data_IF_259023170635
#
_entry.id   IF_259023170635
#
_cell.length_a   1.000
_cell.length_b   1.000
_cell.length_c   1.000
_cell.angle_alpha   90.00
_cell.angle_beta   90.00
_cell.angle_gamma   90.00
#
_symmetry.space_group_name_H-M   'P 1'
#
loop_
_entity.id
_entity.type
_entity.pdbx_description
1 polymer ?
2 non-polymer ?
3 water ?
#
# COMPACT_ATOMS: atom_id res chain seq x y z
N UNK A 16 -3.70 -19.67 28.93
CA UNK A 16 -2.62 -20.20 28.01
C UNK A 16 -3.07 -20.19 26.54
N UNK A 17 -2.08 -20.27 25.65
CA UNK A 17 -2.36 -20.26 24.20
C UNK A 17 -1.26 -20.88 23.36
N UNK A 18 -1.12 -20.40 22.13
CA UNK A 18 -0.14 -20.93 21.19
C UNK A 18 0.50 -19.82 20.32
N UNK A 19 1.08 -18.84 20.98
CA UNK A 19 1.87 -17.80 20.30
C UNK A 19 3.36 -18.13 20.45
N UNK A 20 4.06 -18.18 19.32
CA UNK A 20 5.44 -18.59 19.33
C UNK A 20 6.31 -17.71 18.43
N UNK A 21 7.63 -17.80 18.61
CA UNK A 21 8.58 -17.11 17.76
C UNK A 21 9.00 -18.04 16.61
N UNK A 22 9.01 -17.51 15.39
CA UNK A 22 9.37 -18.32 14.23
C UNK A 22 9.56 -17.54 12.94
N UNK A 23 9.55 -18.26 11.82
CA UNK A 23 9.80 -17.66 10.51
C UNK A 23 8.51 -17.48 9.71
N UNK A 24 8.64 -16.83 8.55
CA UNK A 24 7.49 -16.41 7.74
C UNK A 24 6.55 -17.55 7.33
N UNK A 25 7.13 -18.67 6.91
CA UNK A 25 6.38 -19.83 6.42
C UNK A 25 5.54 -20.49 7.48
N UNK A 26 6.02 -20.41 8.72
CA UNK A 26 5.29 -21.00 9.86
C UNK A 26 4.07 -20.14 10.19
N UNK A 27 4.20 -18.84 9.97
CA UNK A 27 3.09 -17.91 10.14
C UNK A 27 2.03 -18.16 9.08
N UNK A 28 2.46 -18.17 7.81
CA UNK A 28 1.57 -18.44 6.68
C UNK A 28 0.77 -19.73 6.87
N UNK A 29 1.44 -20.79 7.31
CA UNK A 29 0.77 -22.08 7.48
C UNK A 29 -0.39 -21.96 8.43
N UNK A 30 -0.16 -21.30 9.57
CA UNK A 30 -1.20 -21.10 10.59
C UNK A 30 -2.29 -20.14 10.11
N UNK A 31 -1.88 -19.07 9.43
CA UNK A 31 -2.83 -18.11 8.90
C UNK A 31 -3.83 -18.78 7.94
N UNK A 32 -3.38 -19.81 7.23
CA UNK A 32 -4.25 -20.59 6.35
C UNK A 32 -5.43 -21.20 7.09
N UNK A 33 -5.26 -21.48 8.39
CA UNK A 33 -6.32 -22.09 9.20
C UNK A 33 -7.33 -21.06 9.72
N UNK A 34 -7.01 -19.77 9.55
CA UNK A 34 -7.90 -18.68 9.95
C UNK A 34 -8.89 -18.35 8.87
N UNK A 35 -8.56 -18.71 7.64
CA UNK A 35 -9.38 -18.42 6.44
C UNK A 35 -9.58 -16.93 6.21
N UNK A 45 -18.60 -19.17 14.75
CA UNK A 45 -19.75 -19.13 15.64
C UNK A 45 -19.50 -18.24 16.84
N UNK A 46 -19.37 -18.83 18.04
CA UNK A 46 -19.13 -18.07 19.27
C UNK A 46 -17.77 -17.38 19.27
N UNK A 47 -17.58 -16.42 20.17
CA UNK A 47 -16.34 -15.65 20.25
C UNK A 47 -15.46 -16.04 21.44
N UNK A 48 -14.22 -16.41 21.14
CA UNK A 48 -13.38 -17.10 22.10
C UNK A 48 -12.31 -16.16 22.63
N UNK A 49 -11.42 -16.68 23.47
CA UNK A 49 -10.20 -15.97 23.86
C UNK A 49 -8.95 -16.70 23.33
N UNK A 50 -9.13 -17.47 22.26
CA UNK A 50 -8.06 -18.22 21.64
C UNK A 50 -6.93 -17.26 21.28
N UNK A 51 -5.73 -17.56 21.78
CA UNK A 51 -4.57 -16.73 21.49
C UNK A 51 -3.49 -17.54 20.80
N UNK A 52 -3.21 -17.20 19.55
CA UNK A 52 -2.25 -17.96 18.74
C UNK A 52 -1.64 -17.10 17.65
N UNK A 53 -0.41 -17.42 17.26
CA UNK A 53 0.24 -16.72 16.17
C UNK A 53 1.74 -16.88 16.16
N UNK A 54 2.40 -16.12 15.30
CA UNK A 54 3.85 -16.20 15.15
C UNK A 54 4.42 -14.80 15.09
N UNK A 55 5.38 -14.55 15.97
CA UNK A 55 6.14 -13.31 15.96
C UNK A 55 7.44 -13.58 15.21
N UNK A 56 7.82 -12.66 14.32
CA UNK A 56 8.94 -12.91 13.40
C UNK A 56 10.23 -12.22 13.80
N UNK A 57 10.13 -11.24 14.71
CA UNK A 57 11.29 -10.56 15.23
C UNK A 57 11.38 -10.76 16.73
N UNK A 58 12.62 -10.89 17.21
CA UNK A 58 12.90 -11.07 18.64
C UNK A 58 12.44 -9.87 19.48
N UNK A 59 12.22 -8.73 18.82
CA UNK A 59 11.73 -7.50 19.48
C UNK A 59 10.29 -7.65 19.99
N UNK A 60 9.50 -8.52 19.37
CA UNK A 60 8.18 -8.84 19.89
C UNK A 60 8.21 -10.22 20.52
N UNK A 61 8.01 -10.28 21.83
CA UNK A 61 8.27 -11.50 22.61
C UNK A 61 7.01 -12.07 23.24
N UNK A 62 6.67 -13.33 22.91
CA UNK A 62 5.56 -14.00 23.58
C UNK A 62 5.94 -14.31 25.02
N UNK A 63 4.97 -14.22 25.92
CA UNK A 63 5.20 -14.51 27.33
C UNK A 63 4.35 -15.72 27.71
N UNK A 64 5.04 -16.81 28.08
CA UNK A 64 4.40 -18.10 28.32
C UNK A 64 3.41 -18.44 27.20
N UNK A 65 3.91 -18.39 25.96
CA UNK A 65 3.15 -18.73 24.75
C UNK A 65 1.87 -17.91 24.54
N UNK A 66 1.78 -16.78 25.23
CA UNK A 66 0.70 -15.83 25.01
C UNK A 66 1.21 -14.49 24.48
N UNK A 67 0.34 -13.76 23.78
CA UNK A 67 0.58 -12.39 23.38
C UNK A 67 -0.80 -11.78 23.26
N UNK A 68 -1.19 -11.03 24.29
CA UNK A 68 -2.54 -10.49 24.39
C UNK A 68 -2.53 -8.99 24.59
N UNK A 69 -3.39 -8.28 23.85
CA UNK A 69 -3.52 -6.83 23.98
C UNK A 69 -3.86 -6.43 25.41
N UNK A 70 -3.28 -5.30 25.85
CA UNK A 70 -3.46 -4.74 27.20
C UNK A 70 -2.67 -5.47 28.29
N UNK A 71 -2.19 -6.69 27.97
CA UNK A 71 -1.38 -7.47 28.89
C UNK A 71 0.11 -7.45 28.52
N UNK A 72 0.43 -7.87 27.30
CA UNK A 72 1.81 -7.94 26.80
C UNK A 72 2.12 -6.83 25.82
N UNK A 73 1.09 -6.28 25.18
CA UNK A 73 1.26 -5.14 24.27
C UNK A 73 0.09 -4.21 24.32
N UNK A 74 0.34 -2.96 23.98
CA UNK A 74 -0.69 -1.93 24.00
C UNK A 74 -0.56 -0.93 22.86
N UNK A 75 -1.70 -0.45 22.38
CA UNK A 75 -1.73 0.61 21.40
C UNK A 75 -1.67 1.92 22.16
N UNK A 76 -1.29 3.01 21.49
CA UNK A 76 -1.34 4.33 22.10
C UNK A 76 -1.38 5.42 21.07
N UNK A 77 -1.65 6.64 21.54
CA UNK A 77 -1.69 7.85 20.71
C UNK A 77 -2.88 7.81 19.73
N UNK A 78 -2.96 8.79 18.81
CA UNK A 78 -4.00 8.71 17.78
C UNK A 78 -3.72 7.60 16.76
N UNK A 79 -4.76 7.24 16.00
CA UNK A 79 -4.62 6.25 14.92
C UNK A 79 -3.52 6.69 13.95
N UNK A 80 -2.85 5.71 13.36
CA UNK A 80 -1.87 5.98 12.30
C UNK A 80 -2.56 6.21 10.96
N UNK A 81 -3.76 5.68 10.81
CA UNK A 81 -4.48 5.72 9.55
C UNK A 81 -5.37 4.52 9.34
N UNK A 82 -5.91 4.43 8.12
CA UNK A 82 -6.84 3.38 7.75
C UNK A 82 -6.05 2.35 6.95
N UNK A 83 -6.26 1.07 7.25
CA UNK A 83 -5.72 0.00 6.43
C UNK A 83 -6.89 -0.72 5.79
N UNK A 84 -6.60 -1.68 4.93
CA UNK A 84 -7.66 -2.52 4.40
C UNK A 84 -8.29 -3.32 5.54
N UNK A 85 -9.62 -3.27 5.64
CA UNK A 85 -10.40 -4.08 6.59
C UNK A 85 -10.21 -3.79 8.08
N UNK A 86 -9.45 -2.76 8.42
CA UNK A 86 -9.17 -2.45 9.83
C UNK A 86 -8.37 -1.18 10.04
N UNK A 87 -8.30 -0.75 11.29
CA UNK A 87 -7.57 0.45 11.66
C UNK A 87 -6.12 0.14 11.99
N UNK A 88 -5.25 1.12 11.78
CA UNK A 88 -3.83 0.97 12.10
C UNK A 88 -3.42 1.85 13.28
N UNK A 89 -2.63 1.28 14.20
CA UNK A 89 -2.16 2.01 15.38
C UNK A 89 -0.72 1.80 15.66
N UNK A 90 -0.14 2.78 16.35
CA UNK A 90 1.11 2.64 17.06
C UNK A 90 0.90 1.64 18.17
N UNK A 91 1.89 0.77 18.38
CA UNK A 91 1.84 -0.15 19.50
C UNK A 91 3.21 -0.33 20.13
N UNK A 92 3.20 -0.80 21.36
CA UNK A 92 4.41 -1.01 22.13
C UNK A 92 4.35 -2.38 22.79
N UNK A 93 5.42 -3.15 22.65
CA UNK A 93 5.60 -4.37 23.40
C UNK A 93 6.02 -3.98 24.83
N UNK A 94 5.23 -4.39 25.82
CA UNK A 94 5.43 -3.94 27.20
C UNK A 94 6.74 -4.36 27.83
N UNK A 95 7.30 -5.49 27.38
CA UNK A 95 8.57 -5.96 27.92
C UNK A 95 9.76 -5.30 27.24
N UNK A 96 9.86 -5.44 25.92
CA UNK A 96 11.02 -4.94 25.17
C UNK A 96 10.97 -3.44 24.92
N UNK A 97 9.77 -2.87 25.01
CA UNK A 97 9.57 -1.43 24.80
C UNK A 97 9.53 -1.04 23.33
N UNK A 98 9.74 -2.04 22.48
CA UNK A 98 9.82 -1.86 21.03
C UNK A 98 8.51 -1.37 20.42
N UNK A 99 8.62 -0.40 19.53
CA UNK A 99 7.48 0.28 18.94
C UNK A 99 7.32 -0.14 17.51
N UNK A 100 6.09 -0.46 17.12
CA UNK A 100 5.76 -0.75 15.74
C UNK A 100 4.30 -0.44 15.42
N UNK A 101 3.82 -0.98 14.31
CA UNK A 101 2.47 -0.69 13.85
C UNK A 101 1.62 -1.95 13.93
N UNK A 102 0.34 -1.78 14.22
CA UNK A 102 -0.58 -2.91 14.22
C UNK A 102 -1.87 -2.59 13.50
N UNK A 103 -2.29 -3.48 12.62
CA UNK A 103 -3.63 -3.40 12.04
C UNK A 103 -4.47 -4.50 12.65
N UNK A 104 -5.58 -4.08 13.26
CA UNK A 104 -6.49 -5.00 13.91
C UNK A 104 -7.63 -5.27 12.95
N UNK A 105 -7.80 -6.53 12.60
CA UNK A 105 -8.79 -6.96 11.61
C UNK A 105 -9.69 -8.02 12.20
N UNK A 106 -11.01 -7.82 12.09
CA UNK A 106 -11.99 -8.85 12.47
C UNK A 106 -11.79 -10.10 11.63
N UNK A 107 -11.78 -11.24 12.29
CA UNK A 107 -11.46 -12.51 11.66
C UNK A 107 -12.27 -12.80 10.39
N UNK A 108 -13.55 -12.40 10.36
CA UNK A 108 -14.39 -12.70 9.20
C UNK A 108 -14.05 -11.93 7.91
N UNK A 109 -13.29 -10.84 8.03
CA UNK A 109 -12.84 -10.08 6.85
C UNK A 109 -11.33 -10.16 6.61
N UNK A 110 -10.61 -10.83 7.51
CA UNK A 110 -9.19 -11.08 7.34
C UNK A 110 -8.94 -11.93 6.10
N UNK A 111 -8.09 -11.45 5.22
CA UNK A 111 -7.65 -12.22 4.06
C UNK A 111 -6.27 -12.80 4.30
N UNK A 112 -6.17 -14.10 4.05
CA UNK A 112 -4.94 -14.85 4.24
C UNK A 112 -3.82 -14.24 3.42
N UNK A 113 -4.13 -13.88 2.17
CA UNK A 113 -3.18 -13.25 1.25
C UNK A 113 -2.29 -12.19 1.91
N UNK A 114 -2.79 -11.54 2.94
CA UNK A 114 -2.02 -10.51 3.61
C UNK A 114 -0.75 -11.08 4.29
N UNK A 115 -0.82 -12.32 4.77
CA UNK A 115 0.33 -12.94 5.44
C UNK A 115 1.03 -14.04 4.62
N UNK A 116 0.50 -14.36 3.44
CA UNK A 116 1.11 -15.38 2.58
C UNK A 116 1.88 -14.73 1.43
N UNK A 117 1.29 -13.70 0.82
CA UNK A 117 1.87 -13.02 -0.34
C UNK A 117 3.33 -12.62 -0.14
N UNK A 118 3.67 -12.12 1.05
CA UNK A 118 5.03 -11.64 1.30
C UNK A 118 5.95 -12.53 2.11
N UNK A 119 5.57 -13.78 2.34
CA UNK A 119 6.40 -14.74 3.07
C UNK A 119 7.58 -15.17 2.21
N UNK A 120 8.78 -14.87 2.69
CA UNK A 120 10.00 -15.15 1.94
C UNK A 120 10.39 -14.03 0.99
N UNK A 121 9.62 -12.95 0.98
CA UNK A 121 9.97 -11.76 0.20
C UNK A 121 10.66 -10.73 1.09
N UNK A 122 11.64 -10.05 0.53
CA UNK A 122 12.29 -8.96 1.22
C UNK A 122 12.82 -7.95 0.22
N UNK A 123 12.31 -6.71 0.33
CA UNK A 123 12.70 -5.60 -0.53
C UNK A 123 12.70 -4.29 0.25
N UNK A 124 13.63 -3.38 -0.06
CA UNK A 124 13.59 -2.03 0.53
C UNK A 124 12.30 -1.28 0.17
N UNK A 125 11.63 -1.72 -0.90
CA UNK A 125 10.40 -1.08 -1.35
C UNK A 125 9.16 -1.76 -0.76
N UNK A 126 9.36 -2.67 0.18
CA UNK A 126 8.24 -3.39 0.82
C UNK A 126 8.40 -3.36 2.32
N UNK A 127 7.43 -2.81 3.03
CA UNK A 127 7.50 -2.67 4.48
C UNK A 127 7.39 -4.04 5.14
N UNK A 128 8.44 -4.47 5.85
CA UNK A 128 8.45 -5.84 6.39
C UNK A 128 7.40 -6.09 7.49
N UNK A 129 6.81 -7.29 7.47
CA UNK A 129 5.87 -7.71 8.51
C UNK A 129 6.61 -8.31 9.71
N UNK A 130 6.13 -8.01 10.90
CA UNK A 130 6.74 -8.49 12.14
C UNK A 130 6.03 -9.72 12.69
N UNK A 131 4.86 -10.01 12.16
CA UNK A 131 4.11 -11.18 12.56
C UNK A 131 2.62 -10.90 12.61
N UNK A 132 1.87 -11.86 13.11
CA UNK A 132 0.44 -11.68 13.31
C UNK A 132 0.02 -12.56 14.46
N UNK A 133 -0.97 -12.11 15.22
CA UNK A 133 -1.46 -12.86 16.39
C UNK A 133 -2.97 -12.69 16.49
N UNK A 134 -3.66 -13.82 16.56
CA UNK A 134 -5.11 -13.87 16.71
C UNK A 134 -5.51 -13.87 18.18
N UNK A 135 -6.61 -13.18 18.49
CA UNK A 135 -7.12 -13.09 19.85
C UNK A 135 -8.63 -13.14 19.76
N UNK A 136 -9.17 -14.35 19.83
CA UNK A 136 -10.58 -14.57 19.55
C UNK A 136 -10.89 -14.18 18.11
N UNK A 137 -11.95 -13.38 17.89
CA UNK A 137 -12.33 -12.99 16.53
C UNK A 137 -11.50 -11.83 15.95
N UNK A 138 -10.33 -11.56 16.52
CA UNK A 138 -9.47 -10.48 16.03
C UNK A 138 -8.13 -10.98 15.63
N UNK A 139 -7.66 -10.50 14.48
CA UNK A 139 -6.31 -10.80 13.99
C UNK A 139 -5.51 -9.50 13.99
N UNK A 140 -4.41 -9.51 14.71
CA UNK A 140 -3.54 -8.34 14.83
C UNK A 140 -2.31 -8.57 13.99
N UNK A 141 -2.11 -7.70 13.01
CA UNK A 141 -0.98 -7.84 12.10
C UNK A 141 0.06 -6.78 12.44
N UNK A 142 1.29 -7.22 12.69
CA UNK A 142 2.34 -6.31 13.14
C UNK A 142 3.30 -5.99 12.02
N UNK A 143 3.71 -4.73 11.96
CA UNK A 143 4.53 -4.24 10.86
C UNK A 143 5.50 -3.18 11.34
N UNK A 144 6.60 -3.01 10.62
CA UNK A 144 7.57 -1.96 10.91
C UNK A 144 6.90 -0.61 10.78
N UNK A 145 7.24 0.28 11.70
CA UNK A 145 6.71 1.63 11.69
C UNK A 145 7.78 2.58 11.14
N UNK A 146 7.48 3.16 9.98
CA UNK A 146 8.35 4.16 9.42
C UNK A 146 7.85 5.55 9.85
N UNK A 147 8.77 6.39 10.33
CA UNK A 147 8.39 7.63 11.01
C UNK A 147 8.11 8.81 10.05
N UNK A 148 8.32 8.59 8.75
CA UNK A 148 7.98 9.58 7.75
C UNK A 148 6.49 9.75 7.54
N UNK A 149 5.69 8.82 8.06
CA UNK A 149 4.23 8.80 7.84
C UNK A 149 3.90 8.19 6.49
N UNK A 150 2.63 8.22 6.11
CA UNK A 150 2.23 7.74 4.78
C UNK A 150 2.34 8.82 3.69
N UNK A 151 2.49 8.39 2.44
CA UNK A 151 2.49 9.31 1.32
C UNK A 151 1.16 10.09 1.27
N UNK A 152 0.09 9.44 1.73
CA UNK A 152 -1.23 10.07 1.78
C UNK A 152 -1.25 11.19 2.78
N UNK A 153 -0.59 10.99 3.92
CA UNK A 153 -0.45 12.04 4.92
C UNK A 153 0.42 13.18 4.42
N UNK A 154 1.42 12.87 3.58
CA UNK A 154 2.27 13.90 2.99
C UNK A 154 1.48 14.84 2.08
N UNK A 155 0.64 14.24 1.24
CA UNK A 155 -0.18 15.00 0.29
C UNK A 155 -1.12 15.94 1.02
N UNK A 156 -1.82 15.43 2.04
CA UNK A 156 -2.79 16.20 2.83
C UNK A 156 -2.13 17.42 3.48
N UNK A 157 -0.95 17.19 4.05
CA UNK A 157 -0.17 18.22 4.72
C UNK A 157 0.36 19.28 3.75
N UNK A 158 0.80 18.84 2.58
CA UNK A 158 1.45 19.74 1.60
C UNK A 158 0.51 20.28 0.51
N UNK A 159 -0.72 19.78 0.46
CA UNK A 159 -1.66 20.16 -0.60
C UNK A 159 -1.52 19.23 -1.78
N UNK A 160 -0.40 19.36 -2.47
CA UNK A 160 0.04 18.40 -3.47
C UNK A 160 1.55 18.48 -3.52
N UNK A 161 2.16 17.53 -4.24
CA UNK A 161 3.61 17.40 -4.36
C UNK A 161 4.14 17.93 -5.70
N UNK A 162 5.37 18.45 -5.70
CA UNK A 162 5.90 18.94 -6.99
C UNK A 162 6.25 17.78 -7.92
N UNK A 163 6.40 18.08 -9.20
CA UNK A 163 6.52 17.04 -10.21
C UNK A 163 7.68 16.08 -9.91
N UNK A 164 8.86 16.63 -9.64
CA UNK A 164 10.06 15.83 -9.38
C UNK A 164 9.90 14.86 -8.21
N UNK A 165 9.38 15.34 -7.09
CA UNK A 165 9.15 14.44 -5.97
C UNK A 165 8.11 13.38 -6.24
N UNK A 166 7.02 13.76 -6.93
CA UNK A 166 6.01 12.78 -7.33
C UNK A 166 6.62 11.69 -8.22
N UNK A 167 7.41 12.08 -9.21
CA UNK A 167 8.07 11.08 -10.07
C UNK A 167 8.99 10.16 -9.24
N UNK A 168 9.72 10.77 -8.31
CA UNK A 168 10.68 10.06 -7.49
C UNK A 168 9.95 8.97 -6.70
N UNK A 169 8.83 9.34 -6.08
CA UNK A 169 8.06 8.38 -5.31
C UNK A 169 7.38 7.30 -6.16
N UNK A 170 6.87 7.68 -7.33
CA UNK A 170 6.25 6.74 -8.26
C UNK A 170 7.29 5.72 -8.68
N UNK A 171 8.50 6.22 -8.99
CA UNK A 171 9.63 5.38 -9.34
C UNK A 171 9.83 4.31 -8.29
N UNK A 172 9.96 4.75 -7.04
CA UNK A 172 10.15 3.83 -5.93
C UNK A 172 9.00 2.83 -5.77
N UNK A 173 7.76 3.33 -5.77
CA UNK A 173 6.58 2.47 -5.82
C UNK A 173 6.68 1.42 -6.96
N UNK A 174 7.07 1.88 -8.15
CA UNK A 174 7.13 1.00 -9.30
C UNK A 174 8.21 -0.08 -9.17
N UNK A 175 9.27 0.24 -8.43
CA UNK A 175 10.32 -0.74 -8.12
C UNK A 175 9.78 -1.84 -7.23
N UNK A 176 8.94 -1.46 -6.27
CA UNK A 176 8.21 -2.41 -5.43
C UNK A 176 7.31 -3.28 -6.27
N UNK A 177 6.70 -2.70 -7.29
CA UNK A 177 5.80 -3.46 -8.15
C UNK A 177 6.55 -4.46 -9.04
N UNK A 178 7.72 -4.06 -9.54
CA UNK A 178 8.58 -4.96 -10.30
C UNK A 178 8.83 -6.22 -9.50
N UNK A 179 9.24 -6.01 -8.26
CA UNK A 179 9.58 -7.09 -7.33
C UNK A 179 8.40 -8.04 -7.09
N UNK A 180 7.21 -7.46 -6.96
CA UNK A 180 6.01 -8.26 -6.78
C UNK A 180 5.58 -8.99 -8.05
N UNK A 181 5.58 -8.28 -9.17
CA UNK A 181 5.02 -8.79 -10.41
C UNK A 181 5.80 -9.90 -11.00
N UNK A 182 7.11 -9.87 -10.82
CA UNK A 182 7.96 -10.93 -11.32
C UNK A 182 7.72 -12.21 -10.52
N UNK A 183 7.10 -12.04 -9.35
CA UNK A 183 6.68 -13.16 -8.51
C UNK A 183 5.19 -13.46 -8.68
N UNK A 184 4.55 -12.85 -9.67
CA UNK A 184 3.13 -13.10 -9.93
C UNK A 184 2.27 -12.77 -8.71
N UNK A 185 2.65 -11.71 -8.01
CA UNK A 185 1.87 -11.17 -6.91
C UNK A 185 1.36 -9.78 -7.28
N UNK A 186 0.05 -9.61 -7.11
CA UNK A 186 -0.61 -8.35 -7.38
C UNK A 186 -0.79 -7.72 -6.01
N UNK A 187 -0.35 -6.46 -5.86
CA UNK A 187 -0.55 -5.76 -4.61
C UNK A 187 -2.02 -5.54 -4.34
N UNK A 188 -2.76 -4.99 -5.32
CA UNK A 188 -4.22 -4.95 -5.26
C UNK A 188 -4.84 -3.64 -4.82
N UNK A 189 -4.06 -2.79 -4.16
CA UNK A 189 -4.56 -1.47 -3.78
C UNK A 189 -3.46 -0.44 -3.61
N UNK A 190 -2.74 -0.18 -4.70
CA UNK A 190 -1.63 0.76 -4.71
C UNK A 190 -2.24 2.16 -4.65
N UNK A 191 -1.93 2.88 -3.58
CA UNK A 191 -2.44 4.25 -3.33
C UNK A 191 -1.57 4.91 -2.26
N UNK A 192 -1.55 6.23 -2.25
CA UNK A 192 -0.71 6.99 -1.31
C UNK A 192 -0.84 6.55 0.15
N UNK A 193 -2.05 6.23 0.57
CA UNK A 193 -2.31 5.76 1.94
C UNK A 193 -1.65 4.43 2.31
N UNK A 194 -1.23 3.66 1.32
CA UNK A 194 -0.55 2.37 1.53
C UNK A 194 0.94 2.45 1.19
N UNK A 195 1.45 3.66 1.02
CA UNK A 195 2.88 3.87 0.83
C UNK A 195 3.44 4.58 2.07
N UNK A 196 4.45 4.00 2.70
CA UNK A 196 5.08 4.65 3.86
C UNK A 196 6.39 5.29 3.48
N UNK A 197 6.70 6.41 4.14
CA UNK A 197 7.96 7.13 3.93
C UNK A 197 8.89 6.96 5.12
N UNK A 198 10.19 7.04 4.86
CA UNK A 198 11.21 7.08 5.88
C UNK A 198 11.29 8.46 6.52
N UNK A 199 12.06 8.59 7.61
CA UNK A 199 12.05 9.80 8.46
C UNK A 199 12.50 11.09 7.77
N UNK A 200 13.29 10.93 6.72
CA UNK A 200 13.76 12.05 5.90
C UNK A 200 13.08 12.06 4.52
N UNK A 201 12.08 11.21 4.35
CA UNK A 201 11.28 11.13 3.12
C UNK A 201 12.03 10.74 1.86
N UNK A 202 13.23 10.23 2.02
CA UNK A 202 14.01 9.79 0.87
C UNK A 202 13.67 8.37 0.41
N UNK A 203 12.93 7.63 1.23
CA UNK A 203 12.59 6.24 0.90
C UNK A 203 11.09 6.00 1.07
N UNK A 204 10.49 5.43 0.03
CA UNK A 204 9.09 5.04 0.04
C UNK A 204 8.99 3.54 -0.11
N UNK A 205 8.05 2.94 0.61
CA UNK A 205 7.86 1.50 0.54
C UNK A 205 6.37 1.15 0.56
N UNK A 206 5.98 0.10 -0.18
CA UNK A 206 4.61 -0.41 -0.19
C UNK A 206 4.26 -1.16 1.09
N UNK A 207 3.02 -1.03 1.53
CA UNK A 207 2.51 -1.83 2.64
C UNK A 207 1.04 -2.18 2.41
N UNK A 208 0.48 -2.93 3.35
CA UNK A 208 -0.89 -3.42 3.31
C UNK A 208 -1.24 -4.31 2.11
N UNK A 209 -1.20 -5.62 2.32
CA UNK A 209 -1.46 -6.58 1.25
C UNK A 209 -2.85 -7.23 1.39
N UNK A 210 -3.76 -6.51 2.03
CA UNK A 210 -5.12 -7.00 2.23
C UNK A 210 -5.87 -7.36 0.97
N UNK A 211 -5.55 -6.68 -0.12
CA UNK A 211 -6.16 -6.92 -1.41
C UNK A 211 -5.24 -7.66 -2.35
N UNK A 212 -4.09 -8.11 -1.85
CA UNK A 212 -3.12 -8.82 -2.70
C UNK A 212 -3.70 -10.11 -3.27
N UNK A 213 -3.21 -10.49 -4.46
CA UNK A 213 -3.65 -11.72 -5.11
C UNK A 213 -2.45 -12.48 -5.63
N UNK A 214 -2.47 -13.80 -5.47
CA UNK A 214 -1.42 -14.65 -6.01
C UNK A 214 -1.82 -15.20 -7.36
N UNK A 215 -1.35 -14.51 -8.41
CA UNK A 215 -1.55 -14.91 -9.79
C UNK A 215 -0.70 -16.13 -10.14
N UNK A 228 -9.88 -15.13 -6.85
CA UNK A 228 -10.86 -14.05 -6.94
C UNK A 228 -10.35 -12.74 -6.36
N UNK A 229 -10.32 -11.70 -7.20
CA UNK A 229 -9.81 -10.39 -6.81
C UNK A 229 -10.85 -9.51 -6.13
N UNK A 230 -10.59 -9.18 -4.87
CA UNK A 230 -11.38 -8.22 -4.10
C UNK A 230 -10.88 -6.82 -4.44
N UNK A 231 -11.71 -6.02 -5.14
CA UNK A 231 -11.32 -4.71 -5.64
C UNK A 231 -10.92 -3.72 -4.55
N UNK A 232 -10.01 -2.81 -4.88
CA UNK A 232 -9.55 -1.83 -3.92
C UNK A 232 -10.35 -0.55 -4.03
N UNK A 233 -9.67 0.56 -3.75
CA UNK A 233 -10.25 1.90 -3.76
C UNK A 233 -10.84 2.23 -5.15
N UNK A 234 -12.07 2.73 -5.15
CA UNK A 234 -12.84 2.86 -6.40
C UNK A 234 -12.17 3.81 -7.39
N UNK A 235 -11.76 4.98 -6.89
CA UNK A 235 -11.03 5.97 -7.68
C UNK A 235 -9.74 5.46 -8.34
N UNK A 236 -9.16 4.39 -7.80
CA UNK A 236 -7.90 3.86 -8.35
C UNK A 236 -8.09 2.62 -9.20
N UNK A 237 -9.34 2.24 -9.45
CA UNK A 237 -9.63 0.94 -10.07
C UNK A 237 -9.62 1.00 -11.58
N UNK A 238 -8.95 0.00 -12.18
CA UNK A 238 -8.76 -0.11 -13.61
C UNK A 238 -10.07 -0.54 -14.30
N UNK A 239 -10.21 -0.26 -15.61
CA UNK A 239 -11.45 -0.62 -16.26
C UNK A 239 -11.72 -2.13 -16.22
N UNK A 240 -10.68 -2.94 -16.36
CA UNK A 240 -10.87 -4.39 -16.39
C UNK A 240 -11.39 -4.93 -15.07
N UNK A 241 -11.08 -4.23 -13.98
CA UNK A 241 -11.61 -4.56 -12.66
C UNK A 241 -13.13 -4.34 -12.62
N UNK A 242 -13.58 -3.14 -12.98
CA UNK A 242 -15.02 -2.83 -13.03
C UNK A 242 -15.74 -3.65 -14.10
N UNK A 243 -14.99 -4.06 -15.13
CA UNK A 243 -15.55 -4.91 -16.20
C UNK A 243 -15.63 -6.38 -15.82
N UNK A 244 -14.98 -6.77 -14.73
CA UNK A 244 -15.02 -8.15 -14.25
C UNK A 244 -14.24 -9.11 -15.13
N UNK A 245 -13.23 -8.60 -15.82
CA UNK A 245 -12.33 -9.40 -16.64
C UNK A 245 -11.17 -9.94 -15.78
N UNK A 246 -10.51 -11.03 -16.24
CA UNK A 246 -9.41 -11.57 -15.45
C UNK A 246 -8.30 -10.52 -15.26
N UNK A 247 -7.98 -10.25 -13.99
CA UNK A 247 -7.07 -9.16 -13.66
C UNK A 247 -5.65 -9.69 -13.54
N UNK A 248 -4.71 -8.93 -14.07
CA UNK A 248 -3.30 -9.28 -13.95
C UNK A 248 -2.52 -8.12 -13.31
N UNK A 249 -1.19 -8.21 -13.30
CA UNK A 249 -0.34 -7.23 -12.62
C UNK A 249 -0.60 -5.78 -13.09
N UNK A 250 -1.13 -5.66 -14.31
CA UNK A 250 -1.39 -4.35 -14.90
C UNK A 250 -2.40 -3.53 -14.10
N UNK A 251 -3.24 -4.21 -13.32
CA UNK A 251 -4.15 -3.51 -12.41
C UNK A 251 -3.35 -2.58 -11.47
N UNK A 252 -2.24 -3.09 -10.92
CA UNK A 252 -1.38 -2.29 -10.04
C UNK A 252 -0.80 -1.08 -10.76
N UNK A 253 -0.49 -1.22 -12.04
CA UNK A 253 0.07 -0.10 -12.81
C UNK A 253 -0.94 1.02 -12.92
N UNK A 254 -2.15 0.70 -13.38
CA UNK A 254 -3.22 1.70 -13.44
C UNK A 254 -3.31 2.42 -12.13
N UNK A 255 -3.47 1.67 -11.05
CA UNK A 255 -3.61 2.21 -9.69
C UNK A 255 -2.46 3.15 -9.34
N UNK A 256 -1.23 2.72 -9.61
CA UNK A 256 -0.07 3.54 -9.33
C UNK A 256 -0.12 4.87 -10.09
N UNK A 257 -0.69 4.89 -11.30
CA UNK A 257 -0.80 6.16 -12.03
C UNK A 257 -1.94 7.02 -11.51
N UNK A 258 -2.97 6.38 -10.99
CA UNK A 258 -4.00 7.08 -10.26
C UNK A 258 -3.38 7.75 -9.04
N UNK A 259 -2.52 7.02 -8.33
CA UNK A 259 -1.76 7.58 -7.21
C UNK A 259 -0.90 8.76 -7.65
N UNK A 260 -0.28 8.66 -8.83
CA UNK A 260 0.52 9.76 -9.37
C UNK A 260 -0.33 11.03 -9.53
N UNK A 261 -1.52 10.89 -10.13
CA UNK A 261 -2.44 12.01 -10.29
C UNK A 261 -2.82 12.62 -8.95
N UNK A 262 -3.02 11.77 -7.95
CA UNK A 262 -3.34 12.21 -6.58
C UNK A 262 -2.24 13.05 -6.01
N UNK A 263 -1.00 12.62 -6.16
CA UNK A 263 0.16 13.41 -5.70
C UNK A 263 0.25 14.77 -6.42
N UNK A 264 -0.07 14.79 -7.71
CA UNK A 264 0.14 15.99 -8.50
C UNK A 264 -0.98 16.97 -8.27
N UNK A 265 -2.21 16.46 -8.18
CA UNK A 265 -3.38 17.32 -8.10
C UNK A 265 -3.89 17.56 -6.69
N UNK A 266 -3.53 16.67 -5.77
CA UNK A 266 -3.99 16.78 -4.40
C UNK A 266 -5.30 16.07 -4.14
N UNK A 267 -5.83 15.39 -5.16
CA UNK A 267 -7.08 14.65 -5.01
C UNK A 267 -7.09 13.43 -5.92
N UNK A 268 -7.86 12.42 -5.52
CA UNK A 268 -8.03 11.21 -6.31
C UNK A 268 -8.60 11.60 -7.66
N UNK A 269 -8.22 10.87 -8.72
CA UNK A 269 -8.81 11.11 -10.05
C UNK A 269 -10.32 10.93 -10.00
N UNK A 270 -11.00 11.48 -11.00
CA UNK A 270 -12.46 11.37 -11.15
C UNK A 270 -13.26 12.29 -10.28
N UNK A 271 -12.88 12.39 -9.00
CA UNK A 271 -13.70 13.04 -7.96
C UNK A 271 -14.09 14.50 -8.20
N UNK A 272 -13.29 15.21 -8.97
CA UNK A 272 -13.56 16.62 -9.23
C UNK A 272 -14.43 16.82 -10.47
N UNK A 273 -14.65 15.75 -11.23
CA UNK A 273 -15.49 15.81 -12.42
C UNK A 273 -16.82 15.08 -12.27
N UNK A 274 -16.87 14.06 -11.41
CA UNK A 274 -18.00 13.13 -11.39
C UNK A 274 -18.56 12.85 -10.01
N UNK A 275 -19.87 12.68 -9.98
CA UNK A 275 -20.69 12.82 -8.78
C UNK A 275 -20.73 11.62 -7.83
N UNK A 276 -21.15 10.46 -8.33
CA UNK A 276 -21.47 9.32 -7.46
C UNK A 276 -20.74 8.02 -7.74
N UNK A 277 -21.40 7.09 -8.47
CA UNK A 277 -20.82 5.78 -8.78
C UNK A 277 -19.78 5.88 -9.88
N UNK A 278 -18.51 5.77 -9.49
CA UNK A 278 -17.38 5.98 -10.40
C UNK A 278 -17.08 4.73 -11.21
N UNK A 279 -17.57 3.60 -10.71
CA UNK A 279 -17.62 2.32 -11.42
C UNK A 279 -17.88 2.50 -12.94
N UNK A 280 -19.03 3.05 -13.30
CA UNK A 280 -19.44 3.12 -14.70
C UNK A 280 -18.59 4.10 -15.50
N UNK A 281 -18.16 5.18 -14.84
CA UNK A 281 -17.37 6.21 -15.51
C UNK A 281 -15.97 5.74 -15.82
N UNK A 282 -15.41 4.89 -14.94
CA UNK A 282 -14.11 4.28 -15.22
C UNK A 282 -14.20 3.35 -16.43
N UNK A 283 -15.29 2.59 -16.50
CA UNK A 283 -15.49 1.65 -17.61
C UNK A 283 -15.81 2.31 -18.95
N UNK A 284 -16.46 3.48 -18.92
CA UNK A 284 -17.01 4.09 -20.14
C UNK A 284 -16.35 5.40 -20.58
N UNK A 285 -15.74 6.13 -19.64
CA UNK A 285 -15.10 7.42 -19.98
C UNK A 285 -13.70 7.17 -20.53
N UNK A 286 -13.12 8.17 -21.20
CA UNK A 286 -11.71 8.05 -21.57
C UNK A 286 -10.86 7.99 -20.30
N UNK A 287 -9.68 7.36 -20.35
CA UNK A 287 -8.85 7.32 -19.15
C UNK A 287 -8.53 8.74 -18.69
N UNK A 288 -8.30 8.93 -17.38
CA UNK A 288 -8.31 10.29 -16.83
C UNK A 288 -7.07 11.09 -17.12
N UNK A 289 -6.56 10.99 -18.34
CA UNK A 289 -5.36 11.72 -18.72
C UNK A 289 -5.57 13.24 -18.76
N UNK A 290 -6.82 13.68 -18.90
CA UNK A 290 -7.14 15.11 -18.86
C UNK A 290 -6.75 15.72 -17.51
N UNK A 291 -6.48 14.84 -16.55
CA UNK A 291 -6.18 15.26 -15.19
C UNK A 291 -4.69 15.49 -14.95
N UNK A 292 -3.88 15.12 -15.95
CA UNK A 292 -2.47 15.46 -15.96
C UNK A 292 -2.30 16.99 -15.99
N UNK A 293 -1.60 17.54 -14.99
CA UNK A 293 -1.37 18.97 -14.92
C UNK A 293 -0.72 19.47 -16.21
N UNK A 294 -1.24 20.55 -16.77
CA UNK A 294 -0.62 21.13 -17.97
C UNK A 294 0.87 21.42 -17.79
N UNK A 295 1.29 21.72 -16.56
CA UNK A 295 2.70 22.04 -16.28
C UNK A 295 3.69 20.86 -16.41
N UNK A 296 3.19 19.64 -16.32
CA UNK A 296 4.06 18.47 -16.43
C UNK A 296 4.77 18.40 -17.78
N UNK A 297 6.04 18.01 -17.73
CA UNK A 297 6.89 17.88 -18.91
C UNK A 297 6.49 16.69 -19.78
N UNK A 298 6.86 16.72 -21.07
CA UNK A 298 6.45 15.70 -22.03
C UNK A 298 6.51 14.26 -21.53
N UNK A 299 7.67 13.82 -21.03
CA UNK A 299 7.87 12.43 -20.60
C UNK A 299 7.09 12.04 -19.34
N UNK A 300 6.78 13.03 -18.52
CA UNK A 300 5.95 12.82 -17.34
C UNK A 300 4.55 12.50 -17.81
N UNK A 301 4.06 13.27 -18.78
CA UNK A 301 2.70 13.10 -19.27
C UNK A 301 2.62 11.80 -20.06
N UNK A 302 3.68 11.49 -20.79
CA UNK A 302 3.74 10.25 -21.55
C UNK A 302 3.66 9.02 -20.64
N UNK A 303 4.44 9.03 -19.56
CA UNK A 303 4.49 7.89 -18.63
C UNK A 303 3.10 7.64 -18.08
N UNK A 304 2.50 8.69 -17.52
CA UNK A 304 1.15 8.62 -16.97
C UNK A 304 0.14 8.12 -18.02
N UNK A 305 0.23 8.61 -19.25
CA UNK A 305 -0.64 8.13 -20.34
C UNK A 305 -0.47 6.61 -20.51
N UNK A 306 0.79 6.14 -20.59
CA UNK A 306 1.06 4.73 -20.81
C UNK A 306 0.69 3.85 -19.64
N UNK A 307 0.75 4.42 -18.43
CA UNK A 307 0.28 3.71 -17.23
C UNK A 307 -1.24 3.71 -17.11
N UNK A 308 -1.90 4.51 -17.95
CA UNK A 308 -3.37 4.66 -17.91
C UNK A 308 -4.10 4.25 -19.19
N UNK A 309 -3.46 3.41 -20.01
CA UNK A 309 -4.12 2.82 -21.17
C UNK A 309 -5.24 1.93 -20.65
N UNK A 310 -6.42 2.05 -21.26
CA UNK A 310 -7.60 1.31 -20.80
C UNK A 310 -7.50 -0.21 -20.92
N UNK A 311 -6.88 -0.68 -22.01
CA UNK A 311 -6.72 -2.11 -22.25
C UNK A 311 -5.37 -2.58 -21.72
N UNK A 312 -5.37 -3.46 -20.69
CA UNK A 312 -4.14 -3.84 -20.02
C UNK A 312 -3.06 -4.23 -21.01
N UNK A 313 -3.47 -4.80 -22.13
CA UNK A 313 -2.54 -5.24 -23.16
C UNK A 313 -1.63 -4.10 -23.63
N UNK A 314 -2.16 -2.89 -23.69
CA UNK A 314 -1.36 -1.74 -24.12
C UNK A 314 -0.76 -0.98 -22.96
N UNK A 315 -1.14 -1.34 -21.74
CA UNK A 315 -0.65 -0.60 -20.56
C UNK A 315 0.78 -1.03 -20.25
N UNK A 316 1.59 -0.07 -19.85
CA UNK A 316 2.99 -0.33 -19.51
C UNK A 316 3.14 -1.31 -18.32
N UNK A 317 4.18 -2.13 -18.38
CA UNK A 317 4.50 -3.00 -17.23
C UNK A 317 5.28 -2.19 -16.19
N UNK A 318 5.41 -2.72 -14.98
CA UNK A 318 6.20 -2.05 -13.93
C UNK A 318 7.65 -1.79 -14.37
N UNK A 319 8.24 -2.75 -15.08
CA UNK A 319 9.60 -2.61 -15.59
C UNK A 319 9.69 -1.44 -16.58
N UNK A 320 8.78 -1.43 -17.57
CA UNK A 320 8.74 -0.38 -18.57
C UNK A 320 8.51 0.98 -17.94
N UNK A 321 7.44 1.10 -17.15
CA UNK A 321 7.08 2.39 -16.55
C UNK A 321 8.17 2.93 -15.64
N UNK A 322 8.84 2.06 -14.89
CA UNK A 322 9.91 2.45 -13.98
C UNK A 322 11.04 3.12 -14.74
N UNK A 323 11.39 2.53 -15.89
CA UNK A 323 12.39 3.13 -16.77
C UNK A 323 11.94 4.51 -17.28
N UNK A 324 10.71 4.61 -17.76
CA UNK A 324 10.22 5.89 -18.29
C UNK A 324 10.21 6.97 -17.20
N UNK A 325 9.65 6.62 -16.04
CA UNK A 325 9.61 7.52 -14.89
C UNK A 325 11.03 7.99 -14.51
N UNK A 326 12.00 7.07 -14.55
CA UNK A 326 13.42 7.41 -14.35
C UNK A 326 13.97 8.43 -15.32
N UNK A 327 13.66 8.24 -16.60
CA UNK A 327 14.03 9.20 -17.64
C UNK A 327 13.31 10.52 -17.42
N UNK A 328 12.02 10.43 -17.09
CA UNK A 328 11.20 11.61 -16.84
C UNK A 328 11.79 12.47 -15.73
N UNK A 329 12.21 11.84 -14.63
CA UNK A 329 12.80 12.54 -13.50
C UNK A 329 14.11 13.26 -13.86
N UNK A 330 14.98 12.61 -14.61
CA UNK A 330 16.19 13.25 -15.13
C UNK A 330 15.86 14.49 -15.96
N UNK A 331 14.84 14.39 -16.80
CA UNK A 331 14.55 15.46 -17.73
C UNK A 331 13.97 16.71 -17.11
N UNK A 332 13.35 16.58 -15.92
CA UNK A 332 12.94 17.77 -15.17
C UNK A 332 14.08 18.27 -14.25
N UNK A 333 15.24 17.64 -14.37
CA UNK A 333 16.43 18.07 -13.65
C UNK A 333 16.71 17.33 -12.34
N UNK A 334 16.15 16.13 -12.19
CA UNK A 334 16.40 15.30 -10.99
C UNK A 334 15.61 15.73 -9.77
N UNK A 335 15.76 15.01 -8.66
CA UNK A 335 15.07 15.36 -7.41
C UNK A 335 15.72 16.57 -6.77
N UNK A 336 14.96 17.66 -6.68
CA UNK A 336 15.49 18.92 -6.16
C UNK A 336 14.64 19.51 -5.03
N UNK A 337 13.33 19.34 -5.13
CA UNK A 337 12.39 19.91 -4.17
C UNK A 337 12.62 19.31 -2.80
N UNK A 338 12.55 20.13 -1.74
CA UNK A 338 12.69 19.59 -0.39
C UNK A 338 11.42 18.85 -0.02
N UNK A 339 11.42 17.81 0.80
CA UNK A 339 10.14 17.05 0.89
C UNK A 339 8.93 17.72 1.53
N UNK A 340 9.15 18.89 2.12
CA UNK A 340 8.20 19.69 2.90
C UNK A 340 8.55 21.18 2.73
N UNK A 341 7.96 22.05 3.55
CA UNK A 341 8.33 23.46 3.54
C UNK A 341 7.44 24.36 2.70
N UNK A 342 7.12 23.93 1.48
CA UNK A 342 6.25 24.74 0.62
C UNK A 342 4.87 24.10 0.37
N UNK A 343 3.83 24.73 0.89
CA UNK A 343 2.45 24.34 0.61
C UNK A 343 2.13 24.72 -0.83
N UNK A 344 1.62 23.75 -1.57
CA UNK A 344 1.23 23.94 -2.96
C UNK A 344 -0.27 23.75 -3.04
N UNK A 345 -0.98 24.80 -3.47
CA UNK A 345 -2.42 24.73 -3.69
C UNK A 345 -2.79 23.59 -4.64
N UNK A 346 -3.67 22.68 -4.18
CA UNK A 346 -4.18 21.59 -5.02
C UNK A 346 -5.03 22.09 -6.20
N UNK A 347 -5.61 21.17 -6.96
CA UNK A 347 -6.56 21.55 -8.00
C UNK A 347 -7.90 21.89 -7.34
N UNK A 348 -8.40 23.08 -7.64
CA UNK A 348 -9.58 23.67 -6.98
C UNK A 348 -10.76 22.74 -6.72
X LIG B 1 0.01 -4.38 9.52
X LIG B 1 0.05 -3.03 9.85
X LIG B 1 -0.54 -2.09 9.01
X LIG B 1 -1.13 -2.49 7.81
X LIG B 1 -1.50 -0.23 6.77
X LIG B 1 -1.42 2.19 6.09
X LIG B 1 0.17 2.77 7.88
X LIG B 1 0.74 5.02 8.44
X LIG B 1 1.16 2.33 8.76
X LIG B 1 -1.76 -4.24 6.34
X LIG B 1 -1.17 -3.85 7.50
X LIG B 1 -0.60 -4.79 8.35
X LIG B 1 0.63 -2.63 11.00
X LIG B 1 -1.75 -1.59 6.91
X LIG B 1 -0.73 0.53 7.49
X LIG B 1 -0.66 1.81 7.13
X LIG B 1 -2.26 0.76 5.52
X LIG B 1 -0.05 4.14 7.72
X LIG B 1 1.67 4.57 9.27
X LIG B 1 1.91 3.28 9.45
#
# INVERSE_FOLDING_TARGET
MHHHHHHGENLYFQGSGSVSSGQAHSLASLAKTWSSGSAKLQRLGPETEDNEGVLLTEKLKPVDYEYREEVHWMTHQPRLGRGSFGEVHRMKDKQTGFQCAVKKVRLEVFRVEELVACAGLSSPRIVPLYGAVREGPWVNIFMELLEGGSLGQLIKQMGCLPEDRALYYLGQALEGLEYLHTRRILHGDVKADNVLLSSDGSRAALCDFGHALCLQPDGLGKSLLTGDYIPGTETHMAPEVVMGKPCDAKVDIWSSCCMMLHMLNGCHPWTQYFRGPLCLKIASEPPPIREIPPSCAPLTAQAIQEGLRKEPVHRASAMELRRKVGKALQEVGGLKSPWKGEYKEPRGNS
0WA C4 C5 C7 C8 C10 C13 C15 C17 C20 O1 C2 C3 F6 N9 N11 C12 S14 C16 N18 C19
#
